data_IF_723968053900
#
_entry.id   IF_723968053900
#
_cell.length_a   1.000
_cell.length_b   1.000
_cell.length_c   1.000
_cell.angle_alpha   90.00
_cell.angle_beta   90.00
_cell.angle_gamma   90.00
#
_symmetry.space_group_name_H-M   'P 1'
#
loop_
_entity.id
_entity.type
_entity.pdbx_description
1 polymer ?
#
# COMPACT_ATOMS: atom_id res chain seq x y z
N UNK A 1 9.48 -8.60 14.90
CA UNK A 1 7.81 -9.56 14.88
C UNK A 1 7.23 -8.46 14.52
N UNK A 2 6.54 -8.38 13.50
CA UNK A 2 5.82 -7.67 12.92
C UNK A 2 4.36 -7.69 13.29
N UNK A 3 3.49 -6.46 13.29
CA UNK A 3 2.08 -6.65 13.07
C UNK A 3 1.00 -6.34 12.42
N UNK A 4 -0.38 -6.60 11.71
CA UNK A 4 -0.88 -6.06 10.71
C UNK A 4 -1.28 -4.38 11.22
N UNK A 5 -0.94 -3.86 10.40
CA UNK A 5 -0.94 -2.26 10.91
C UNK A 5 -1.10 -1.20 9.66
N UNK A 6 -1.95 -0.24 9.45
CA UNK A 6 -1.54 0.83 7.89
C UNK A 6 -0.55 1.63 8.41
N UNK A 7 -0.39 1.72 6.95
CA UNK A 7 1.49 2.51 7.22
C UNK A 7 1.24 3.79 6.58
N UNK A 8 1.45 4.96 7.71
CA UNK A 8 0.90 6.30 7.15
C UNK A 8 2.74 6.74 6.75
N UNK A 9 2.44 7.00 5.41
CA UNK A 9 3.81 7.22 4.51
C UNK A 9 3.87 8.60 4.25
N UNK A 10 4.84 9.28 3.59
CA UNK A 10 4.78 10.68 3.20
C UNK A 10 4.11 10.79 1.99
N UNK A 11 3.90 9.61 1.31
CA UNK A 11 3.00 8.94 0.00
C UNK A 11 1.04 9.86 0.48
N UNK A 12 1.25 8.84 1.55
CA UNK A 12 -0.68 9.34 1.95
C UNK A 12 -0.77 11.27 2.18
N UNK A 13 0.22 11.64 2.33
CA UNK A 13 0.45 13.04 2.24
C UNK A 13 0.15 13.67 0.95
N UNK A 14 0.88 13.04 0.63
CA UNK A 14 0.87 13.82 -0.87
C UNK A 14 -0.60 13.40 -1.49
N UNK A 15 -0.99 12.20 -1.63
CA UNK A 15 -2.29 12.09 -1.96
C UNK A 15 -3.83 12.87 -1.50
N UNK A 16 -3.06 13.38 -0.41
CA UNK A 16 -4.44 14.13 0.52
C UNK A 16 -4.22 15.49 -0.18
N UNK A 17 -2.62 16.16 -0.78
CA UNK A 17 -2.51 17.11 -1.13
C UNK A 17 -3.55 17.25 -2.73
N UNK A 18 -3.42 16.33 -2.84
CA UNK A 18 -3.83 16.52 -4.32
C UNK A 18 -6.07 16.47 -4.47
N UNK A 19 -6.17 16.78 -3.04
CA UNK A 19 -8.37 17.15 -2.67
C UNK A 19 -7.72 18.50 -2.99
N UNK A 20 -6.49 19.72 -2.66
CA UNK A 20 -6.81 20.60 -2.75
C UNK A 20 -6.60 21.44 -4.14
N UNK A 21 -6.29 20.36 -5.22
CA UNK A 21 -6.18 20.61 -6.56
C UNK A 21 -7.79 20.90 -7.34
N UNK A 22 -8.48 20.20 -7.05
CA UNK A 22 -9.98 20.40 -7.49
C UNK A 22 -10.34 21.68 -6.62
N UNK A 23 -10.50 21.61 -5.37
CA UNK A 23 -10.80 23.07 -4.93
C UNK A 23 -10.29 24.22 -5.37
N UNK A 24 -8.99 24.25 -5.41
CA UNK A 24 -8.53 25.55 -6.24
C UNK A 24 -9.21 25.74 -7.83
N UNK A 25 -9.38 24.27 -8.60
CA UNK A 25 -9.85 25.10 -9.46
C UNK A 25 -11.32 25.39 -9.35
N UNK A 26 -11.93 24.53 -8.79
CA UNK A 26 -13.72 25.48 -8.54
C UNK A 26 -13.54 26.50 -8.21
N UNK A 27 -12.90 27.43 -7.24
CA UNK A 27 -12.47 28.50 -6.79
C UNK A 27 -11.91 29.58 -8.15
N UNK A 28 -10.96 29.25 -9.11
CA UNK A 28 -10.43 29.54 -9.84
C UNK A 28 -11.44 29.80 -11.08
N UNK A 29 -12.42 29.08 -11.23
CA UNK A 29 -13.90 29.26 -12.16
C UNK A 29 -14.47 30.43 -12.11
N UNK A 30 -14.58 31.37 -10.72
CA UNK A 30 -15.40 32.61 -10.25
C UNK A 30 -14.27 33.08 -11.01
N UNK A 31 -13.43 33.45 -11.53
CA UNK A 31 -12.28 34.54 -12.26
C UNK A 31 -12.78 34.72 -13.76
N UNK A 32 -13.46 33.44 -14.44
CA UNK A 32 -14.21 33.50 -15.65
C UNK A 32 -15.27 34.41 -15.69
N UNK A 33 -15.24 35.56 -17.11
CA UNK A 33 -16.67 36.25 -17.11
C UNK A 33 -17.65 35.63 -17.87
N UNK A 34 -17.04 33.86 -18.81
CA UNK A 34 -17.38 33.78 -19.86
C UNK A 34 -18.09 32.16 -19.22
N UNK A 35 -19.65 32.12 -19.25
CA UNK A 35 -20.82 31.03 -18.33
C UNK A 35 -20.07 29.83 -18.76
N UNK A 36 -20.18 29.20 -19.85
CA UNK A 36 -19.78 28.39 -20.42
C UNK A 36 -18.01 27.80 -20.17
N UNK A 37 -17.33 28.60 -19.88
CA UNK A 37 -15.57 28.09 -19.33
C UNK A 37 -16.05 27.55 -17.63
N UNK A 38 -17.00 29.02 -17.10
CA UNK A 38 -17.57 28.61 -15.80
C UNK A 38 -17.89 27.13 -15.46
N UNK A 39 -19.32 26.64 -16.44
CA UNK A 39 -19.91 25.11 -16.48
C UNK A 39 -18.73 24.61 -16.37
N UNK A 40 -17.79 24.24 -17.26
CA UNK A 40 -16.73 23.06 -17.60
C UNK A 40 -15.50 23.37 -16.88
N UNK A 41 -14.96 24.61 -16.20
CA UNK A 41 -14.06 24.22 -14.83
C UNK A 41 -14.61 23.70 -13.79
N UNK A 42 -16.11 24.45 -13.34
CA UNK A 42 -16.67 23.07 -12.18
C UNK A 42 -16.94 21.80 -13.00
N UNK A 43 -17.10 21.04 -13.95
CA UNK A 43 -17.62 20.09 -14.41
C UNK A 43 -16.22 19.33 -13.95
N UNK A 44 -14.94 19.78 -14.46
CA UNK A 44 -13.58 19.12 -14.17
C UNK A 44 -12.94 19.37 -13.07
N UNK A 45 -13.50 19.92 -12.39
CA UNK A 45 -13.16 20.42 -10.82
C UNK A 45 -13.98 18.95 -9.91
N UNK A 46 -15.30 19.24 -10.14
CA UNK A 46 -16.25 17.57 -9.90
C UNK A 46 -15.38 16.34 -10.44
N UNK A 47 -15.26 15.93 -11.55
CA UNK A 47 -14.71 15.42 -11.87
C UNK A 47 -13.25 14.61 -11.37
N UNK A 48 -12.65 15.73 -11.24
CA UNK A 48 -11.32 15.05 -10.46
C UNK A 48 -11.56 15.13 -8.98
N UNK A 49 -12.60 15.76 -8.38
CA UNK A 49 -12.51 15.44 -6.60
C UNK A 49 -13.19 14.31 -6.64
N UNK A 50 -13.99 13.22 -7.55
CA UNK A 50 -14.61 12.18 -7.56
C UNK A 50 -13.35 11.14 -7.52
N UNK A 51 -12.48 11.40 -8.45
CA UNK A 51 -11.30 10.60 -9.10
C UNK A 51 -10.20 10.42 -7.69
N UNK A 52 -10.27 11.67 -7.14
CA UNK A 52 -8.86 11.69 -6.00
C UNK A 52 -10.05 11.32 -4.67
N UNK A 53 -11.19 10.81 -4.50
CA UNK A 53 -12.20 9.93 -3.71
C UNK A 53 -11.72 8.81 -4.06
N UNK A 54 -11.74 7.94 -4.93
CA UNK A 54 -11.32 6.95 -5.45
C UNK A 54 -10.18 6.48 -4.85
N UNK A 55 -9.02 7.21 -5.27
CA UNK A 55 -8.18 7.02 -5.08
C UNK A 55 -7.44 6.70 -3.16
N UNK A 56 -8.25 7.37 -2.76
CA UNK A 56 -8.17 7.60 -1.40
C UNK A 56 -8.82 6.66 -0.79
N UNK A 57 -10.20 6.11 -0.96
CA UNK A 57 -10.95 5.37 -0.30
C UNK A 57 -10.72 4.18 -0.38
N UNK A 58 -9.97 3.23 -1.80
CA UNK A 58 -9.22 2.06 -2.14
C UNK A 58 -8.74 1.72 -1.12
N UNK A 59 -7.64 1.98 -0.42
CA UNK A 59 -6.44 1.46 0.41
C UNK A 59 -7.03 1.39 1.94
N UNK A 60 -7.77 2.35 2.18
CA UNK A 60 -8.49 2.55 3.25
C UNK A 60 -9.72 1.32 3.68
N UNK A 61 -9.81 1.18 2.48
CA UNK A 61 -11.30 -0.09 2.21
C UNK A 61 -11.00 -1.31 2.18
N UNK A 62 -9.38 -1.95 1.33
CA UNK A 62 -8.59 -2.52 1.75
C UNK A 62 -8.12 -2.83 2.63
N UNK A 63 -7.94 -1.46 3.34
CA UNK A 63 -7.30 -2.36 4.64
C UNK A 63 -8.24 -2.66 6.08
N UNK A 64 -9.22 -1.81 6.30
CA UNK A 64 -10.24 -2.70 7.05
C UNK A 64 -10.70 -3.69 6.83
N UNK A 65 -10.97 -4.32 5.17
CA UNK A 65 -11.05 -5.84 4.69
C UNK A 65 -10.41 -6.72 5.32
N UNK A 66 -9.10 -6.15 5.28
CA UNK A 66 -7.82 -7.50 5.76
C UNK A 66 -8.18 -7.47 7.33
N UNK A 67 -7.36 -6.11 7.64
CA UNK A 67 -7.95 -6.49 9.16
C UNK A 67 -9.07 -7.14 10.10
N UNK A 68 -10.30 -7.00 9.52
CA UNK A 68 -11.25 -7.86 9.76
C UNK A 68 -10.93 -9.56 9.51
N UNK A 69 -10.23 -9.70 8.22
CA UNK A 69 -10.36 -11.21 8.13
C UNK A 69 -9.00 -11.37 9.15
N UNK A 70 -8.24 -10.57 9.52
CA UNK A 70 -7.12 -10.96 9.95
C UNK A 70 -7.37 -10.73 12.01
N UNK A 71 -8.47 -10.20 12.93
CA UNK A 71 -9.09 -10.03 13.29
C UNK A 71 -9.92 -11.43 13.72
N UNK A 72 -10.90 -12.09 12.74
CA UNK A 72 -11.79 -13.05 12.90
C UNK A 72 -10.77 -14.37 12.94
N UNK A 73 -9.34 -14.46 12.45
CA UNK A 73 -8.63 -15.38 12.41
C UNK A 73 -8.92 -16.19 10.64
N UNK A 74 -9.47 -15.46 10.15
CA UNK A 74 -9.95 -15.69 8.49
C UNK A 74 -8.71 -15.69 7.70
N UNK A 75 -7.44 -16.28 7.74
CA UNK A 75 -6.50 -15.58 7.19
C UNK A 75 -5.45 -16.83 6.86
N UNK A 76 -4.39 -16.61 6.18
CA UNK A 76 -3.88 -17.62 5.89
C UNK A 76 -2.68 -17.84 6.72
N UNK A 77 -2.17 -19.03 7.69
CA UNK A 77 -1.20 -19.43 8.06
C UNK A 77 0.51 -19.89 7.38
N UNK A 78 1.67 -19.74 7.42
CA UNK A 78 2.57 -20.85 7.09
C UNK A 78 3.92 -20.23 7.95
N UNK A 79 4.54 -21.33 7.96
CA UNK A 79 5.80 -21.31 8.35
C UNK A 79 7.15 -22.21 7.82
N UNK A 80 7.88 -22.15 7.29
CA UNK A 80 8.78 -21.96 6.69
C UNK A 80 10.39 -21.51 6.62
N UNK A 81 11.06 -22.31 5.56
CA UNK A 81 12.49 -21.54 5.25
C UNK A 81 12.01 -20.17 4.45
N UNK A 82 12.41 -19.08 4.12
CA UNK A 82 13.15 -17.86 3.15
C UNK A 82 13.96 -18.61 2.40
N UNK A 83 13.41 -18.52 1.17
CA UNK A 83 13.97 -19.20 -0.05
C UNK A 83 13.79 -18.03 -1.03
N UNK A 84 14.53 -17.96 -2.20
CA UNK A 84 14.61 -16.93 -3.35
C UNK A 84 14.76 -15.42 -3.04
N UNK A 85 15.40 -15.37 -1.80
CA UNK A 85 15.41 -13.58 -1.16
C UNK A 85 16.03 -12.64 -2.25
N UNK A 86 15.40 -11.78 -2.97
CA UNK A 86 15.58 -10.51 -3.62
C UNK A 86 15.48 -9.37 -2.72
N UNK A 87 16.98 -8.80 -2.06
CA UNK A 87 16.35 -8.10 -1.92
C UNK A 87 16.14 -6.62 -2.28
N UNK A 88 15.85 -5.42 -2.05
CA UNK A 88 15.46 -4.34 -2.86
C UNK A 88 17.06 -3.39 -3.20
N UNK A 89 17.08 -3.35 -4.80
CA UNK A 89 18.60 -2.80 -5.51
C UNK A 89 18.75 -1.52 -4.80
N UNK A 90 17.35 -0.22 -5.08
CA UNK A 90 17.80 1.08 -4.68
C UNK A 90 16.18 1.25 -3.69
N UNK A 91 16.65 1.62 -2.59
CA UNK A 91 15.54 1.41 -1.69
C UNK A 91 15.09 3.72 -1.89
N UNK A 92 15.92 4.38 -2.35
CA UNK A 92 15.30 5.39 -2.86
C UNK A 92 14.59 5.52 -4.56
N UNK A 93 14.64 4.41 -5.03
CA UNK A 93 13.53 4.61 -6.11
C UNK A 93 12.12 3.89 -5.71
N UNK A 94 11.25 4.93 -5.80
CA UNK A 94 9.85 4.19 -5.71
C UNK A 94 9.63 2.92 -6.28
N UNK A 95 10.18 2.20 -7.30
CA UNK A 95 9.65 0.72 -8.18
C UNK A 95 10.86 -0.07 -7.41
N UNK A 96 11.27 -0.15 -6.59
CA UNK A 96 12.40 -1.52 -5.90
C UNK A 96 11.49 -2.34 -4.67
N UNK A 97 11.77 -3.39 -5.31
CA UNK A 97 10.82 -4.15 -4.53
C UNK A 97 11.77 -5.27 -4.15
N UNK A 98 11.32 -5.52 -2.62
CA UNK A 98 12.12 -6.91 -1.87
C UNK A 98 10.76 -8.32 -1.99
N UNK A 99 11.83 -9.24 -2.24
CA UNK A 99 10.48 -10.61 -2.27
C UNK A 99 11.61 -11.67 -1.84
N UNK A 100 11.21 -12.91 -1.78
CA UNK A 100 11.04 -14.06 -0.94
C UNK A 100 9.92 -15.23 -1.14
N UNK A 101 10.58 -16.13 -1.01
CA UNK A 101 9.91 -17.45 -1.25
C UNK A 101 9.64 -18.00 0.21
N UNK A 102 8.41 -18.53 0.80
CA UNK A 102 8.16 -19.72 1.47
C UNK A 102 7.52 -20.38 1.68
N UNK A 103 7.57 -21.91 1.54
CA UNK A 103 7.41 -22.86 0.89
C UNK A 103 6.44 -23.13 -0.10
N UNK A 104 6.60 -22.35 -1.59
CA UNK A 104 6.34 -22.18 -2.63
C UNK A 104 5.30 -21.50 -2.56
N UNK A 105 5.47 -19.89 -1.71
CA UNK A 105 3.98 -18.99 -1.50
C UNK A 105 4.96 -18.06 -2.15
N UNK A 106 5.08 -17.38 -2.92
CA UNK A 106 5.94 -15.61 -3.43
C UNK A 106 5.16 -14.72 -2.62
N UNK A 107 6.53 -13.81 -2.13
CA UNK A 107 5.75 -12.42 -1.26
C UNK A 107 6.64 -11.90 -2.30
N UNK A 108 6.28 -10.18 -2.04
CA UNK A 108 6.69 -9.27 -3.30
C UNK A 108 6.40 -7.60 -2.03
N UNK A 109 6.87 -7.05 -1.77
CA UNK A 109 6.49 -5.35 -1.07
C UNK A 109 7.57 -4.73 -1.41
N UNK A 110 6.98 -3.09 -1.06
CA UNK A 110 7.49 -1.94 -1.15
C UNK A 110 7.83 -1.78 0.19
N UNK A 111 8.49 -0.48 0.44
CA UNK A 111 8.60 0.35 1.24
C UNK A 111 7.51 1.51 1.64
N UNK A 112 6.86 1.47 0.35
CA UNK A 112 5.43 2.43 0.02
C UNK A 112 3.97 1.90 0.34
N UNK A 113 3.71 0.64 0.60
CA UNK A 113 2.81 0.14 0.99
C UNK A 113 2.06 0.82 1.70
N UNK A 114 0.85 0.91 1.49
CA UNK A 114 -0.22 1.86 2.34
C UNK A 114 -0.52 0.73 3.72
N UNK A 115 -0.47 -1.28 3.59
CA UNK A 115 -0.58 -1.62 4.60
C UNK A 115 0.31 -3.07 4.49
N UNK A 116 0.20 -3.75 5.81
CA UNK A 116 1.00 -4.93 5.18
C UNK A 116 2.49 -4.50 5.70
N UNK A 117 3.14 -5.49 5.54
CA UNK A 117 4.83 -5.84 5.88
C UNK A 117 5.26 -4.72 5.11
N UNK A 118 6.36 -3.98 5.14
CA UNK A 118 7.01 -2.97 3.76
C UNK A 118 8.04 -2.26 4.61
N UNK A 119 9.06 -3.22 5.14
CA UNK A 119 10.49 -2.47 5.52
C UNK A 119 11.08 -3.27 4.83
N UNK A 120 12.11 -2.64 4.06
CA UNK A 120 13.37 -3.51 3.76
C UNK A 120 14.42 -4.14 4.83
N UNK A 121 15.56 -5.17 4.05
CA UNK A 121 15.85 -5.71 5.00
C UNK A 121 17.44 -4.49 5.30
N UNK A 122 17.45 -4.00 4.24
CA UNK A 122 18.56 -2.71 4.00
C UNK A 122 18.01 -1.13 5.28
N UNK A 123 16.78 -1.59 5.60
CA UNK A 123 16.38 -0.89 6.31
C UNK A 123 16.00 -1.50 7.98
N UNK A 124 16.39 -2.18 8.07
CA UNK A 124 16.48 -3.06 9.54
C UNK A 124 14.62 -3.95 9.22
N UNK A 125 14.19 -4.54 8.34
CA UNK A 125 13.24 -5.21 8.24
C UNK A 125 13.72 -6.63 8.67
N UNK A 126 12.70 -7.20 9.15
CA UNK A 126 12.61 -8.35 9.81
C UNK A 126 13.14 -9.59 8.96
N UNK A 127 13.22 -9.82 7.76
CA UNK A 127 14.06 -10.85 6.50
C UNK A 127 15.23 -10.30 6.43
N UNK A 128 16.01 -10.75 6.45
CA UNK A 128 17.66 -10.18 6.18
C UNK A 128 18.50 -11.17 5.05
N UNK A 129 17.83 -12.37 5.53
CA UNK A 129 18.99 -13.10 4.39
C UNK A 129 17.59 -14.36 3.97
N UNK A 130 18.31 -14.69 3.11
CA UNK A 130 17.91 -16.88 3.00
C UNK A 130 18.13 -17.30 3.85
N UNK A 131 17.71 -18.91 3.89
CA UNK A 131 17.99 -19.10 5.38
C UNK A 131 17.00 -19.11 6.52
N UNK A 132 16.43 -18.04 6.78
CA UNK A 132 15.80 -17.83 7.91
C UNK A 132 14.67 -18.67 7.83
N UNK A 133 14.39 -19.46 9.33
CA UNK A 133 13.02 -20.08 9.51
C UNK A 133 12.24 -18.65 10.23
N UNK A 134 10.68 -18.41 9.08
CA UNK A 134 9.72 -17.34 9.55
C UNK A 134 8.36 -18.07 9.62
N UNK A 135 7.52 -17.80 10.62
CA UNK A 135 6.19 -17.76 10.76
C UNK A 135 5.37 -16.72 10.34
N UNK A 136 4.20 -16.69 9.21
CA UNK A 136 3.93 -15.50 9.03
C UNK A 136 2.12 -15.71 8.95
N UNK A 137 1.30 -15.03 8.55
CA UNK A 137 0.06 -14.95 8.45
C UNK A 137 0.22 -13.57 7.14
N UNK A 138 -1.10 -14.47 6.01
CA UNK A 138 -0.91 -13.50 4.79
C UNK A 138 -2.41 -13.55 4.50
N UNK A 139 -2.93 -12.69 3.61
CA UNK A 139 -3.58 -12.41 2.96
C UNK A 139 -3.62 -12.44 1.54
N UNK A 140 -4.32 -13.47 0.71
CA UNK A 140 -4.15 -13.42 -0.39
C UNK A 140 -5.52 -12.49 -1.43
N UNK A 141 -5.18 -11.13 -1.74
CA UNK A 141 -5.79 -10.65 -3.06
C UNK A 141 -6.43 -11.09 -3.73
N UNK A 142 -7.50 -10.65 -4.38
CA UNK A 142 -7.93 -10.95 -5.83
C UNK A 142 -7.12 -10.90 -6.82
N UNK A 143 -6.31 -9.72 -7.26
CA UNK A 143 -5.03 -9.73 -7.99
C UNK A 143 -4.26 -10.69 -7.98
N UNK A 144 -3.68 -11.76 -6.64
CA UNK A 144 -3.34 -13.00 -6.88
C UNK A 144 -2.08 -12.51 -5.90
N UNK A 145 -1.84 -11.58 -5.41
CA UNK A 145 -1.05 -10.54 -4.41
C UNK A 145 -1.09 -11.22 -3.24
N UNK A 146 0.22 -11.92 -2.66
CA UNK A 146 0.10 -12.01 -0.95
C UNK A 146 0.57 -10.88 -0.17
N UNK A 147 -0.53 -10.24 0.54
CA UNK A 147 -0.53 -9.25 1.78
C UNK A 147 0.10 -9.59 3.17
N UNK A 148 1.18 -9.61 4.04
CA UNK A 148 2.30 -9.95 4.75
C UNK A 148 1.30 -9.11 6.22
N UNK A 149 0.06 -9.78 7.26
CA UNK A 149 -0.54 -9.04 8.11
C UNK A 149 0.64 -9.79 9.02
N UNK A 150 1.46 -10.94 9.57
CA UNK A 150 2.26 -10.93 10.50
C UNK A 150 3.63 -11.14 9.92
N UNK A 151 4.71 -11.36 10.87
CA UNK A 151 5.58 -11.89 10.31
C UNK A 151 6.69 -12.10 11.37
N UNK A 152 7.27 -13.31 11.96
CA UNK A 152 8.30 -13.22 13.51
C UNK A 152 8.92 -14.16 12.80
N UNK A 153 10.65 -14.19 12.87
CA UNK A 153 11.99 -15.02 12.91
C UNK A 153 11.63 -16.04 14.28
N UNK A 154 11.97 -17.35 13.81
CA UNK A 154 12.27 -18.14 14.99
C UNK A 154 13.68 -19.07 14.74
N UNK A 155 14.25 -18.91 15.89
CA UNK A 155 15.42 -19.07 15.91
C UNK A 155 15.83 -20.40 16.37
#
# INVERSE_FOLDING_TARGET
MYEFSFNFSILNFVKLFWLLLPIGIYCFSKAFENRSWIIVTKAVAILLLCLVIVIIIEPVYTYFYIKDAYDSDNIQSLEGVVEDFCPAENIWAGHSMESFCVNGVYFDYTNYEDFGYCKYAAQGGIIQKEGQFVRMKYYKLASGRNIICYIEVIE
#
